data_IF_315860636099
#
_entry.id   IF_315860636099
#
_cell.length_a   1.000
_cell.length_b   1.000
_cell.length_c   1.000
_cell.angle_alpha   90.00
_cell.angle_beta   90.00
_cell.angle_gamma   90.00
#
_symmetry.space_group_name_H-M   'P 1'
#
loop_
_entity.id
_entity.type
_entity.pdbx_description
1 polymer ?
#
# COMPACT_ATOMS: atom_id res chain seq x y z
N UNK A 1 -16.55 -15.87 21.22
CA UNK A 1 -15.63 -14.93 21.59
C UNK A 1 -14.65 -15.20 22.76
N UNK A 2 -15.02 -16.38 23.04
CA UNK A 2 -13.86 -16.87 24.49
C UNK A 2 -12.71 -17.78 23.70
N UNK A 3 -12.38 -18.30 22.57
CA UNK A 3 -11.91 -19.07 22.28
C UNK A 3 -10.17 -18.02 21.30
N UNK A 4 -10.47 -16.98 20.74
CA UNK A 4 -9.99 -15.86 20.95
C UNK A 4 -8.30 -15.95 21.65
N UNK A 5 -7.34 -15.54 21.26
CA UNK A 5 -5.80 -15.03 22.09
C UNK A 5 -6.87 -13.52 22.48
N UNK A 6 -5.99 -13.59 23.87
CA UNK A 6 -6.71 -11.80 24.57
C UNK A 6 -5.65 -10.82 23.60
N UNK A 7 -4.88 -11.19 22.64
CA UNK A 7 -4.24 -9.66 21.97
C UNK A 7 -5.10 -9.47 20.74
N UNK A 8 -6.01 -10.76 20.59
CA UNK A 8 -7.30 -10.40 19.44
C UNK A 8 -8.33 -10.09 19.79
N UNK A 9 -8.76 -10.72 20.70
CA UNK A 9 -9.82 -10.30 21.50
C UNK A 9 -10.42 -8.85 21.92
N UNK A 10 -8.98 -8.54 22.25
CA UNK A 10 -8.81 -6.39 22.85
C UNK A 10 -9.39 -5.64 21.78
N UNK A 11 -9.47 -6.26 20.04
CA UNK A 11 -9.87 -5.33 19.15
C UNK A 11 -11.28 -5.89 18.64
N UNK A 12 -12.11 -6.75 18.67
CA UNK A 12 -12.29 -6.97 18.01
C UNK A 12 -13.90 -6.92 18.46
N UNK A 13 -15.20 -6.88 17.75
CA UNK A 13 -16.43 -6.26 18.23
C UNK A 13 -16.85 -7.90 18.82
N UNK A 14 -18.02 -7.28 20.38
CA UNK A 14 -17.99 -8.73 20.55
C UNK A 14 -19.12 -9.25 20.69
N UNK A 15 -19.84 -8.73 19.78
CA UNK A 15 -21.31 -8.98 19.51
C UNK A 15 -21.78 -8.06 18.04
N UNK A 16 -22.95 -8.83 17.37
CA UNK A 16 -23.25 -8.38 16.18
C UNK A 16 -23.57 -6.67 16.05
N UNK A 17 -24.15 -5.72 17.25
CA UNK A 17 -24.69 -4.84 17.28
C UNK A 17 -23.43 -3.87 17.83
N UNK A 18 -22.30 -4.06 18.03
CA UNK A 18 -20.93 -3.58 18.40
C UNK A 18 -20.58 -3.86 16.66
N UNK A 19 -21.16 -4.16 15.39
CA UNK A 19 -20.77 -4.11 14.68
C UNK A 19 -21.17 -3.17 13.28
N UNK A 20 -22.21 -2.69 13.97
CA UNK A 20 -23.17 -1.45 13.49
C UNK A 20 -23.23 -1.54 11.96
N UNK A 21 -24.26 -2.74 11.98
CA UNK A 21 -24.57 -3.21 10.04
C UNK A 21 -25.48 -2.36 9.74
N UNK A 22 -26.35 -2.17 10.72
CA UNK A 22 -27.93 -1.44 10.60
C UNK A 22 -27.27 0.69 9.67
N UNK A 23 -26.13 0.96 9.90
CA UNK A 23 -25.61 1.83 8.82
C UNK A 23 -25.13 1.72 7.62
N UNK A 24 -25.03 0.39 6.94
CA UNK A 24 -25.12 0.01 5.36
C UNK A 24 -26.21 0.95 4.39
N UNK A 25 -25.61 1.36 3.50
CA UNK A 25 -26.53 1.91 2.67
C UNK A 25 -27.35 1.07 1.88
N UNK A 26 -28.44 0.32 2.27
CA UNK A 26 -29.02 -0.94 1.72
C UNK A 26 -29.47 -0.01 0.23
N UNK A 27 -30.02 1.00 -0.05
CA UNK A 27 -30.67 1.50 -1.58
C UNK A 27 -29.23 1.64 -2.32
N UNK A 28 -28.03 1.35 -2.42
CA UNK A 28 -27.35 1.04 -2.85
C UNK A 28 -26.47 -0.30 -3.07
N UNK A 29 -26.50 -1.20 -2.27
CA UNK A 29 -25.77 -2.38 -2.16
C UNK A 29 -26.70 -3.90 -2.20
N UNK A 30 -28.12 -3.29 -2.53
CA UNK A 30 -29.73 -4.32 -1.99
C UNK A 30 -29.91 -5.04 -0.54
N UNK A 31 -31.01 -5.03 -0.17
CA UNK A 31 -31.45 -5.53 1.12
C UNK A 31 -31.18 -6.87 1.10
N UNK A 32 -31.20 -7.51 0.10
CA UNK A 32 -30.70 -8.96 0.24
C UNK A 32 -28.80 -9.17 0.49
N UNK A 33 -28.30 -8.44 0.11
CA UNK A 33 -26.71 -8.46 0.20
C UNK A 33 -26.90 -8.22 2.09
N UNK A 34 -27.59 -7.22 2.38
CA UNK A 34 -27.45 -6.70 3.65
C UNK A 34 -28.20 -7.75 4.25
N UNK A 35 -28.99 -8.32 4.31
CA UNK A 35 -29.22 -9.45 4.97
C UNK A 35 -28.05 -10.58 4.86
N UNK A 36 -27.82 -10.81 3.98
CA UNK A 36 -26.64 -11.99 3.89
C UNK A 36 -25.71 -11.78 4.92
N UNK A 37 -24.94 -10.46 4.89
CA UNK A 37 -23.98 -9.75 5.71
C UNK A 37 -24.65 -9.96 7.37
N UNK A 38 -25.91 -9.40 7.83
CA UNK A 38 -26.25 -9.73 8.55
C UNK A 38 -26.32 -11.40 9.51
N UNK A 39 -26.79 -12.12 8.40
CA UNK A 39 -26.68 -13.41 8.89
C UNK A 39 -25.31 -13.70 8.91
N UNK A 40 -24.36 -13.67 8.07
CA UNK A 40 -22.81 -14.08 7.97
C UNK A 40 -22.42 -13.69 9.66
N UNK A 41 -22.61 -12.67 10.20
CA UNK A 41 -22.61 -12.02 11.27
C UNK A 41 -23.14 -12.73 12.84
N UNK A 42 -24.25 -13.02 12.30
CA UNK A 42 -25.02 -13.87 13.31
C UNK A 42 -24.49 -15.11 13.41
N UNK A 43 -24.12 -15.80 12.06
CA UNK A 43 -23.62 -17.04 12.29
C UNK A 43 -22.08 -17.13 13.03
N UNK A 44 -21.37 -16.01 12.63
CA UNK A 44 -20.32 -15.84 13.67
C UNK A 44 -20.57 -16.22 14.84
N UNK A 45 -20.98 -15.36 15.30
CA UNK A 45 -21.32 -15.08 17.11
C UNK A 45 -22.37 -16.48 17.42
N UNK A 46 -23.26 -17.11 16.83
CA UNK A 46 -23.78 -18.26 17.42
C UNK A 46 -22.57 -19.31 17.49
N UNK A 47 -22.03 -19.08 17.07
CA UNK A 47 -20.64 -19.69 16.54
C UNK A 47 -20.54 -21.21 15.66
N UNK A 48 -21.14 -21.16 14.44
CA UNK A 48 -21.21 -21.40 13.14
C UNK A 48 -19.99 -21.08 12.08
N UNK A 49 -19.10 -21.02 12.49
CA UNK A 49 -18.21 -20.94 11.79
C UNK A 49 -18.05 -21.50 10.86
N UNK A 50 -17.78 -22.51 9.98
CA UNK A 50 -17.92 -23.08 9.04
C UNK A 50 -19.23 -21.85 7.74
N UNK A 51 -20.81 -21.78 8.65
CA UNK A 51 -21.22 -21.39 7.83
C UNK A 51 -21.08 -19.53 7.58
N UNK A 52 -20.59 -19.28 8.85
CA UNK A 52 -20.24 -18.05 8.47
C UNK A 52 -19.03 -17.74 7.20
N UNK A 53 -18.08 -18.44 7.48
CA UNK A 53 -16.91 -18.37 6.23
C UNK A 53 -17.33 -18.65 5.11
N UNK A 54 -18.16 -19.47 4.82
CA UNK A 54 -19.04 -19.98 3.23
C UNK A 54 -19.84 -18.44 3.20
N UNK A 55 -20.67 -17.72 3.81
CA UNK A 55 -21.15 -16.41 3.76
C UNK A 55 -20.49 -15.49 3.32
N UNK A 56 -19.00 -15.01 3.98
CA UNK A 56 -18.49 -14.48 3.90
C UNK A 56 -17.14 -14.60 2.67
N UNK A 57 -17.28 -15.80 2.36
CA UNK A 57 -16.68 -15.98 0.44
C UNK A 57 -18.06 -15.13 -0.58
N UNK A 58 -18.77 -15.75 -0.31
CA UNK A 58 -19.69 -15.00 -1.29
C UNK A 58 -19.97 -13.68 -1.03
N UNK A 59 -20.54 -13.38 -0.33
CA UNK A 59 -20.03 -11.54 0.03
C UNK A 59 -18.75 -11.03 -0.53
N UNK A 60 -17.62 -11.27 -0.59
CA UNK A 60 -16.54 -10.82 -0.63
C UNK A 60 -16.35 -11.46 -2.77
N UNK A 61 -17.09 -12.48 -2.88
CA UNK A 61 -16.82 -12.48 -4.67
C UNK A 61 -17.97 -11.28 -5.00
N UNK A 62 -19.34 -11.56 -4.46
CA UNK A 62 -20.36 -10.53 -5.20
C UNK A 62 -19.68 -9.19 -5.72
N UNK A 63 -19.70 -8.68 -3.61
CA UNK A 63 -18.40 -7.11 -4.17
C UNK A 63 -17.41 -7.18 -4.64
N UNK A 64 -16.50 -8.04 -4.90
CA UNK A 64 -15.57 -7.69 -5.70
C UNK A 64 -15.86 -7.43 -6.89
N UNK A 65 -17.15 -8.17 -7.45
CA UNK A 65 -17.64 -8.17 -9.13
C UNK A 65 -17.97 -6.83 -9.11
N UNK A 66 -18.69 -6.12 -8.25
CA UNK A 66 -19.36 -5.16 -8.13
C UNK A 66 -18.12 -3.94 -8.04
N UNK A 67 -17.30 -4.15 -7.24
CA UNK A 67 -16.14 -3.18 -7.30
C UNK A 67 -15.09 -2.86 -8.38
N UNK A 68 -15.27 -4.18 -9.06
CA UNK A 68 -14.39 -4.21 -10.13
C UNK A 68 -15.45 -4.32 -11.72
N UNK A 69 -16.63 -3.43 -11.16
CA UNK A 69 -17.79 -3.41 -12.50
C UNK A 69 -17.46 -1.78 -12.84
N UNK A 70 -17.16 -1.05 -13.59
CA UNK A 70 -16.75 -0.36 -14.20
C UNK A 70 -15.85 1.15 -13.68
N UNK A 71 -15.60 2.21 -13.90
CA UNK A 71 -14.82 3.03 -13.35
C UNK A 71 -14.37 2.86 -11.77
N UNK A 72 -13.12 2.62 -11.02
CA UNK A 72 -13.29 2.81 -9.81
C UNK A 72 -13.28 4.05 -9.07
N UNK A 73 -13.48 5.14 -9.71
CA UNK A 73 -13.74 6.08 -9.27
C UNK A 73 -15.56 6.74 -9.14
N UNK A 74 -16.35 5.99 -9.39
CA UNK A 74 -17.53 6.13 -9.32
C UNK A 74 -17.95 4.89 -8.74
N UNK A 75 -17.54 4.33 -8.11
CA UNK A 75 -17.65 3.11 -7.53
C UNK A 75 -18.32 3.66 -6.09
N UNK A 76 -19.49 3.51 -5.39
CA UNK A 76 -19.71 4.02 -3.90
C UNK A 76 -19.34 2.94 -3.29
N UNK A 77 -19.11 4.67 -1.89
CA UNK A 77 -18.45 3.71 -0.63
C UNK A 77 -19.25 2.30 -0.11
N UNK A 78 -20.19 2.29 -0.32
CA UNK A 78 -21.08 1.60 0.61
C UNK A 78 -20.76 -0.32 0.45
N UNK A 79 -20.34 -0.11 -1.61
CA UNK A 79 -19.51 -1.55 -1.55
C UNK A 79 -18.82 -1.58 -0.67
N UNK A 80 -17.61 -0.74 -0.80
CA UNK A 80 -16.15 -0.87 -0.23
C UNK A 80 -16.64 -1.36 1.59
N UNK A 81 -17.76 -0.71 1.99
CA UNK A 81 -17.55 -1.09 3.54
C UNK A 81 -18.37 -2.07 3.68
N UNK A 82 -19.05 -3.12 2.60
CA UNK A 82 -19.69 -4.23 2.68
C UNK A 82 -18.15 -5.28 2.44
N UNK A 83 -17.33 -4.99 1.41
CA UNK A 83 -16.05 -5.66 1.56
C UNK A 83 -15.36 -5.63 2.76
N UNK A 84 -15.44 -4.81 3.47
CA UNK A 84 -14.30 -4.37 4.71
C UNK A 84 -15.06 -5.76 5.93
N UNK A 85 -16.22 -5.14 6.28
CA UNK A 85 -17.08 -6.31 6.56
C UNK A 85 -17.11 -7.56 6.47
N UNK A 86 -17.04 -7.98 4.82
CA UNK A 86 -17.33 -9.46 4.58
C UNK A 86 -15.78 -9.63 4.87
N UNK A 87 -14.48 -9.19 4.94
CA UNK A 87 -13.15 -9.34 4.97
C UNK A 87 -13.18 -9.74 6.23
N UNK A 88 -13.74 -8.68 7.30
CA UNK A 88 -13.50 -8.59 8.86
C UNK A 88 -13.59 -10.51 9.63
N UNK A 89 -15.16 -10.50 9.09
CA UNK A 89 -15.62 -12.51 9.20
C UNK A 89 -14.94 -13.19 8.77
N UNK A 90 -14.67 -12.85 7.21
CA UNK A 90 -13.59 -13.97 6.63
C UNK A 90 -12.53 -14.16 7.62
N UNK A 91 -11.44 -13.07 8.19
CA UNK A 91 -10.41 -13.04 8.90
C UNK A 91 -10.72 -13.53 10.61
N UNK A 92 -11.79 -13.29 10.96
CA UNK A 92 -12.29 -13.57 12.33
C UNK A 92 -12.54 -15.17 12.22
N UNK A 93 -13.24 -15.52 11.31
CA UNK A 93 -13.69 -17.10 10.87
C UNK A 93 -12.12 -17.74 11.11
N UNK A 94 -11.39 -17.52 10.21
CA UNK A 94 -10.17 -18.23 10.02
C UNK A 94 -9.15 -18.26 11.57
N UNK A 95 -9.29 -17.31 12.17
CA UNK A 95 -8.66 -17.64 13.32
C UNK A 95 -9.47 -18.29 14.29
N UNK A 96 -10.57 -18.68 13.87
CA UNK A 96 -11.63 -19.46 15.19
C UNK A 96 -11.53 -20.76 14.49
N UNK A 97 -11.53 -21.11 13.66
CA UNK A 97 -10.99 -22.16 13.17
C UNK A 97 -9.81 -23.23 13.58
N UNK A 98 -8.78 -21.82 13.85
CA UNK A 98 -7.37 -22.51 13.97
C UNK A 98 -7.10 -22.69 14.91
N UNK A 99 -8.23 -22.30 16.19
CA UNK A 99 -8.17 -23.23 17.89
C UNK A 99 -8.37 -23.98 18.21
N UNK A 100 -8.90 -24.96 17.18
CA UNK A 100 -10.05 -26.10 17.20
C UNK A 100 -8.28 -27.38 18.00
N UNK A 101 -8.21 -27.81 18.71
CA UNK A 101 -7.60 -29.37 19.22
C UNK A 101 -7.01 -29.88 17.90
N UNK A 102 -5.79 -29.97 17.63
CA UNK A 102 -4.91 -31.12 16.69
C UNK A 102 -4.06 -30.63 15.74
N UNK A 103 -4.05 -29.46 15.60
CA UNK A 103 -3.59 -28.65 15.02
C UNK A 103 -1.88 -28.31 14.88
N UNK A 104 -1.15 -28.37 14.25
CA UNK A 104 0.88 -28.14 14.25
C UNK A 104 0.90 -26.57 14.21
N UNK A 105 1.81 -26.30 14.61
CA UNK A 105 2.14 -25.01 14.97
C UNK A 105 2.15 -24.05 13.62
N UNK A 106 2.63 -25.01 12.40
CA UNK A 106 2.82 -24.75 11.17
C UNK A 106 1.37 -24.45 10.32
N UNK A 107 -0.47 -25.17 10.39
CA UNK A 107 -0.81 -24.87 9.91
C UNK A 107 -1.85 -24.08 10.36
N UNK A 108 -0.97 -23.93 12.11
CA UNK A 108 -2.10 -22.11 12.79
C UNK A 108 -0.98 -20.95 12.16
N UNK A 109 -0.32 -21.41 11.91
CA UNK A 109 0.66 -20.35 11.57
C UNK A 109 0.21 -19.67 9.85
N UNK A 110 0.20 -20.61 9.38
CA UNK A 110 -0.29 -20.62 7.89
C UNK A 110 -2.39 -20.33 7.55
N UNK A 111 -3.04 -20.56 8.76
CA UNK A 111 -4.29 -20.00 8.93
C UNK A 111 -3.76 -18.60 9.61
N UNK A 112 -3.14 -17.67 10.34
CA UNK A 112 -2.90 -16.56 10.80
C UNK A 112 -1.88 -15.48 9.71
N UNK A 113 -1.54 -16.92 8.54
CA UNK A 113 -1.40 -15.87 7.44
C UNK A 113 -2.58 -15.15 6.25
N UNK A 114 -3.54 -16.58 5.97
CA UNK A 114 -5.00 -16.15 5.82
C UNK A 114 -5.44 -15.35 6.21
N UNK A 115 -5.72 -15.26 7.59
CA UNK A 115 -6.34 -14.39 8.10
C UNK A 115 -5.71 -12.82 8.05
N UNK A 116 -4.81 -12.65 8.29
CA UNK A 116 -3.70 -11.56 7.43
C UNK A 116 -4.20 -11.05 6.37
N UNK A 117 -3.84 -12.01 4.95
CA UNK A 117 -4.38 -11.37 3.73
C UNK A 117 -5.50 -11.09 3.70
N UNK A 118 -7.05 -12.06 4.36
CA UNK A 118 -8.13 -11.21 4.05
C UNK A 118 -8.34 -9.60 4.91
N UNK A 119 -7.16 -9.85 5.94
CA UNK A 119 -7.22 -7.95 6.33
C UNK A 119 -6.92 -6.97 5.28
N UNK A 120 -5.74 -8.08 4.69
CA UNK A 120 -4.72 -6.93 3.74
C UNK A 120 -5.89 -6.66 2.67
N UNK A 121 -6.55 -7.83 2.03
CA UNK A 121 -7.45 -7.76 1.04
C UNK A 121 -8.35 -6.45 1.29
N UNK A 122 -9.15 -6.45 2.33
CA UNK A 122 -10.22 -5.63 2.58
C UNK A 122 -9.20 -4.21 3.26
N UNK A 123 -8.59 -3.95 3.68
CA UNK A 123 -7.61 -2.83 3.43
C UNK A 123 -7.68 -1.78 1.97
N UNK A 124 -7.39 -2.66 1.28
CA UNK A 124 -7.04 -2.48 0.00
C UNK A 124 -8.05 -2.16 -0.83
N UNK A 125 -9.26 -3.12 -1.11
CA UNK A 125 -10.66 -2.86 -1.58
C UNK A 125 -11.95 -1.98 -1.01
N UNK A 126 -11.44 -2.58 0.48
CA UNK A 126 -12.22 -1.87 1.15
C UNK A 126 -12.09 -0.31 1.34
N UNK A 127 -12.87 0.08 2.16
CA UNK A 127 -13.25 1.45 3.70
C UNK A 127 -13.11 1.16 4.67
N UNK A 128 -12.73 2.62 5.71
CA UNK A 128 -12.49 2.59 6.97
C UNK A 128 -13.99 2.32 7.39
N UNK A 129 -13.70 0.98 8.18
CA UNK A 129 -14.95 0.67 9.55
C UNK A 129 -14.41 0.69 10.67
N UNK A 130 -15.44 0.63 11.51
CA UNK A 130 -15.03 0.53 12.89
C UNK A 130 -13.53 1.36 13.82
N UNK A 131 -13.30 2.45 13.68
CA UNK A 131 -12.03 3.07 13.42
C UNK A 131 -10.97 2.11 13.34
N UNK A 132 -11.10 1.54 11.62
CA UNK A 132 -9.67 0.93 10.92
C UNK A 132 -9.41 -0.30 11.91
N UNK A 133 -10.99 -1.05 11.51
CA UNK A 133 -11.00 -2.40 12.18
C UNK A 133 -10.06 -3.55 11.83
N UNK A 134 -9.77 -3.59 10.58
CA UNK A 134 -8.94 -4.32 10.43
C UNK A 134 -7.20 -3.85 10.38
N UNK A 135 -6.97 -2.76 10.15
CA UNK A 135 -5.78 -2.46 10.31
C UNK A 135 -5.09 -2.77 12.05
N UNK A 136 -6.15 -2.58 12.98
CA UNK A 136 -5.77 -2.96 13.89
C UNK A 136 -5.73 -4.49 14.46
N UNK A 137 -6.87 -4.89 13.72
CA UNK A 137 -7.03 -6.50 14.09
C UNK A 137 -5.78 -6.88 12.98
N UNK A 138 -5.32 -7.08 11.70
CA UNK A 138 -3.90 -6.95 11.26
C UNK A 138 -2.69 -6.97 12.08
N UNK A 139 -3.13 -6.14 12.64
CA UNK A 139 -1.90 -5.55 13.42
C UNK A 139 -1.94 -6.78 15.23
N UNK A 140 -3.05 -7.06 15.19
CA UNK A 140 -3.29 -7.95 16.20
C UNK A 140 -2.57 -9.49 16.01
N UNK A 141 -2.84 -9.70 15.10
CA UNK A 141 -2.39 -11.09 13.76
C UNK A 141 -0.93 -11.08 13.85
N UNK A 142 -0.36 -9.81 13.93
CA UNK A 142 1.30 -10.14 13.34
C UNK A 142 1.51 -10.17 14.63
N UNK A 143 1.29 -9.63 15.62
CA UNK A 143 2.05 -9.80 16.94
C UNK A 143 1.79 -11.41 17.89
N UNK A 144 0.69 -12.35 17.22
CA UNK A 144 0.63 -13.47 17.58
C UNK A 144 1.16 -14.46 16.59
N UNK A 145 1.04 -13.63 15.29
CA UNK A 145 1.97 -14.53 14.65
C UNK A 145 3.21 -14.26 14.27
N UNK A 146 3.83 -15.80 14.31
CA UNK A 146 5.62 -15.85 14.51
C UNK A 146 5.89 -16.17 13.12
N UNK A 147 6.22 -15.42 11.96
CA UNK A 147 6.68 -15.68 10.88
C UNK A 147 8.07 -16.60 11.07
N UNK A 148 7.81 -18.19 10.39
CA UNK A 148 8.17 -18.97 10.38
C UNK A 148 9.70 -18.20 9.53
N UNK A 149 10.88 -18.34 10.63
CA UNK A 149 12.14 -17.57 10.04
C UNK A 149 12.51 -18.17 8.71
N UNK A 150 12.27 -17.22 7.59
CA UNK A 150 13.15 -17.58 6.63
C UNK A 150 14.38 -18.35 6.75
N UNK A 151 14.69 -19.51 6.55
CA UNK A 151 16.18 -20.56 6.71
C UNK A 151 17.06 -19.61 6.90
N UNK A 152 18.01 -19.72 7.90
CA UNK A 152 18.99 -18.73 8.01
C UNK A 152 19.49 -18.19 6.66
N UNK A 153 19.35 -16.94 6.52
CA UNK A 153 20.12 -16.26 5.87
C UNK A 153 21.31 -15.63 6.10
N UNK A 154 22.59 -16.91 6.51
CA UNK A 154 23.96 -16.40 6.56
C UNK A 154 24.40 -16.57 5.28
N UNK A 155 23.80 -15.81 4.17
CA UNK A 155 24.64 -15.13 2.45
C UNK A 155 25.59 -13.88 3.18
N UNK A 156 26.91 -14.77 3.70
CA UNK A 156 27.76 -13.88 3.49
C UNK A 156 27.69 -12.85 2.59
N UNK A 157 27.45 -11.45 2.62
CA UNK A 157 27.37 -10.43 1.35
C UNK A 157 28.80 -10.29 0.55
N UNK A 158 28.39 -11.98 -0.29
CA UNK A 158 29.70 -12.20 -1.49
C UNK A 158 29.49 -11.21 -2.35
N UNK A 159 29.93 -10.28 -2.12
CA UNK A 159 29.91 -8.48 -3.08
C UNK A 159 30.06 -9.01 -4.48
N UNK A 160 29.16 -9.82 -5.11
CA UNK A 160 28.77 -9.56 -6.74
C UNK A 160 27.45 -9.45 -7.12
N UNK A 161 27.73 -8.04 -7.30
CA UNK A 161 26.61 -7.51 -8.07
C UNK A 161 26.16 -7.69 -8.95
N UNK A 162 25.37 -9.18 -8.61
CA UNK A 162 24.39 -9.28 -10.50
C UNK A 162 23.71 -7.75 -10.72
N UNK A 163 24.43 -7.34 -11.59
CA UNK A 163 23.61 -5.79 -12.31
C UNK A 163 22.54 -6.60 -13.40
N UNK A 164 21.21 -6.34 -12.93
CA UNK A 164 20.45 -6.50 -13.62
C UNK A 164 20.40 -5.89 -15.44
N UNK A 165 20.64 -6.96 -16.39
CA UNK A 165 20.84 -7.03 -17.46
C UNK A 165 19.42 -6.16 -17.96
N UNK A 166 19.46 -4.92 -17.82
CA UNK A 166 18.58 -3.74 -18.40
C UNK A 166 19.72 -3.25 -19.28
N UNK A 167 19.17 -2.79 -20.84
CA UNK A 167 20.45 -2.47 -21.31
C UNK A 167 20.43 -1.41 -20.71
N UNK A 168 22.13 -0.94 -20.67
CA UNK A 168 22.24 0.48 -19.96
C UNK A 168 21.29 1.77 -21.00
N UNK A 169 20.65 2.35 -20.09
CA UNK A 169 20.14 3.91 -20.30
C UNK A 169 21.09 4.57 -19.51
N UNK A 170 21.41 5.04 -20.70
CA UNK A 170 22.79 6.33 -20.19
C UNK A 170 21.90 7.36 -19.88
N UNK A 171 22.20 7.80 -18.14
CA UNK A 171 21.39 8.34 -17.42
C UNK A 171 21.51 9.88 -17.61
N UNK A 172 20.67 10.56 -18.41
CA UNK A 172 21.07 11.53 -19.69
C UNK A 172 21.58 12.75 -17.95
N UNK A 173 22.75 13.21 -18.90
CA UNK A 173 23.43 14.36 -18.29
C UNK A 173 22.67 15.69 -17.68
N UNK A 174 22.53 16.03 -16.25
CA UNK A 174 21.74 17.01 -15.67
C UNK A 174 22.72 17.92 -16.64
N UNK A 175 22.03 18.85 -16.98
CA UNK A 175 22.86 20.11 -17.26
C UNK A 175 22.68 21.54 -16.06
N UNK A 176 24.07 21.92 -15.59
CA UNK A 176 23.91 22.83 -14.17
C UNK A 176 23.17 24.00 -14.37
N UNK A 177 22.41 24.01 -15.36
CA UNK A 177 21.51 25.25 -15.69
C UNK A 177 20.31 25.24 -15.09
N UNK A 178 20.09 23.69 -15.29
CA UNK A 178 18.30 23.25 -15.21
C UNK A 178 18.32 22.41 -13.57
N UNK A 179 19.69 22.70 -12.86
CA UNK A 179 19.45 21.81 -11.37
C UNK A 179 18.14 22.76 -10.79
N UNK A 180 17.63 21.80 -9.68
CA UNK A 180 16.57 22.13 -8.80
C UNK A 180 17.57 23.03 -7.40
N UNK A 181 17.29 23.71 -7.39
CA UNK A 181 18.05 25.19 -5.97
C UNK A 181 18.03 23.93 -4.86
N UNK A 182 18.96 23.56 -4.13
CA UNK A 182 18.84 23.01 -2.70
C UNK A 182 19.02 24.41 -1.32
N UNK A 183 18.07 24.07 -0.78
CA UNK A 183 17.93 24.90 0.27
C UNK A 183 17.98 23.82 2.06
N UNK A 184 19.02 24.53 2.69
CA UNK A 184 18.91 23.81 3.80
C UNK A 184 17.78 24.36 5.25
N UNK A 185 16.43 23.68 6.04
CA UNK A 185 15.85 23.75 6.55
C UNK A 185 15.30 25.66 6.57
N UNK A 186 14.60 25.74 5.22
CA UNK A 186 13.97 27.10 4.95
C UNK A 186 12.89 27.27 6.12
N UNK A 187 12.93 28.79 6.52
CA UNK A 187 11.34 29.37 7.36
C UNK A 187 10.69 29.10 6.44
N UNK A 188 9.24 29.02 6.81
CA UNK A 188 7.80 27.81 6.59
C UNK A 188 7.46 29.45 5.45
N UNK A 189 7.82 30.90 6.17
CA UNK A 189 7.33 32.02 5.39
C UNK A 189 8.45 31.99 4.18
N UNK A 190 9.85 31.90 4.14
CA UNK A 190 10.35 31.39 2.91
C UNK A 190 10.08 30.71 2.15
N UNK A 191 9.88 29.36 2.69
CA UNK A 191 9.22 27.97 1.71
C UNK A 191 8.15 28.85 1.02
N UNK A 192 7.08 29.68 1.99
CA UNK A 192 5.68 29.66 1.35
C UNK A 192 5.93 30.92 -0.05
N UNK A 193 6.62 31.68 0.38
CA UNK A 193 7.21 32.87 -0.34
C UNK A 193 7.70 32.59 -1.67
N UNK A 194 8.73 32.32 -1.56
CA UNK A 194 9.40 31.46 -2.64
C UNK A 194 9.46 30.68 -3.59
N UNK A 195 9.06 29.48 -3.18
CA UNK A 195 8.92 28.17 -3.87
C UNK A 195 7.19 27.97 -4.09
N UNK A 196 6.32 28.10 -2.72
CA UNK A 196 5.12 27.52 -3.31
C UNK A 196 3.87 28.85 -3.71
N UNK A 197 4.40 29.39 -3.35
CA UNK A 197 3.61 30.74 -4.26
C UNK A 197 3.61 30.46 -5.63
N UNK A 198 5.62 30.96 -6.00
CA UNK A 198 5.95 30.67 -7.32
C UNK A 198 6.08 29.39 -7.87
N UNK A 199 5.32 28.55 -7.48
CA UNK A 199 5.21 27.02 -8.26
C UNK A 199 6.78 26.76 -8.76
N UNK A 200 7.90 27.19 -7.66
CA UNK A 200 8.98 26.81 -7.93
C UNK A 200 9.60 25.74 -7.03
N UNK A 201 10.48 24.63 -8.60
CA UNK A 201 10.51 23.41 -7.32
C UNK A 201 11.98 23.76 -6.66
N UNK A 202 11.93 22.88 -5.41
CA UNK A 202 13.07 23.15 -4.75
C UNK A 202 13.61 21.71 -3.77
N UNK A 203 15.22 21.47 -3.56
CA UNK A 203 15.16 20.55 -2.80
C UNK A 203 15.51 21.00 -1.48
N UNK A 204 14.44 20.65 -0.03
CA UNK A 204 14.63 21.04 0.99
C UNK A 204 15.98 19.77 1.62
N UNK A 205 17.09 20.30 2.51
CA UNK A 205 18.01 19.67 3.01
C UNK A 205 17.73 19.68 5.11
N UNK A 206 18.16 19.11 5.66
CA UNK A 206 18.53 18.77 7.07
C UNK A 206 16.59 18.56 7.89
N UNK A 207 16.19 18.82 6.66
CA UNK A 207 14.26 19.14 6.99
C UNK A 207 14.32 17.38 8.10
N UNK A 208 14.85 16.31 7.43
CA UNK A 208 14.16 14.89 8.01
C UNK A 208 15.40 14.21 8.80
N UNK A 209 16.42 15.08 9.00
CA UNK A 209 17.33 14.48 10.52
C UNK A 209 17.00 13.67 11.41
N UNK A 210 16.18 14.46 11.70
CA UNK A 210 15.20 13.54 13.00
C UNK A 210 13.92 12.48 12.90
N UNK A 211 13.73 12.03 11.85
CA UNK A 211 13.40 11.06 11.39
C UNK A 211 13.62 9.94 11.85
N UNK A 212 12.81 9.25 12.50
CA UNK A 212 13.82 7.73 12.66
C UNK A 212 14.02 6.53 12.00
N UNK A 213 12.94 6.62 10.26
CA UNK A 213 13.64 5.71 9.64
C UNK A 213 14.97 6.39 8.78
N UNK A 214 15.93 7.04 9.64
CA UNK A 214 17.21 7.88 9.14
C UNK A 214 18.12 7.69 10.08
N UNK A 215 17.45 7.48 11.55
CA UNK A 215 18.43 6.95 12.82
C UNK A 215 18.08 5.73 13.18
N UNK A 216 16.57 6.05 14.59
CA UNK A 216 16.78 4.66 15.58
C UNK A 216 16.05 3.80 15.14
N UNK A 217 15.32 3.63 14.04
CA UNK A 217 14.73 3.31 13.11
C UNK A 217 14.79 2.91 11.78
N UNK A 218 15.98 2.76 10.95
CA UNK A 218 16.41 2.97 9.83
C UNK A 218 15.94 2.01 8.92
N UNK A 219 15.34 2.27 7.96
CA UNK A 219 14.72 1.27 7.05
C UNK A 219 15.55 0.57 6.32
N UNK A 220 15.89 -0.51 7.02
CA UNK A 220 16.89 -1.62 5.88
C UNK A 220 15.43 -2.40 5.17
N UNK A 221 15.87 -3.63 4.36
CA UNK A 221 15.23 -4.84 4.11
C UNK A 221 15.11 -5.59 4.91
N UNK A 222 16.15 -5.74 6.15
CA UNK A 222 15.79 -6.56 7.28
C UNK A 222 14.67 -6.14 8.06
N UNK A 223 14.96 -5.01 8.19
CA UNK A 223 13.48 -4.15 9.17
C UNK A 223 12.05 -4.22 8.42
N UNK A 224 12.34 -3.50 7.01
CA UNK A 224 11.01 -3.73 5.99
C UNK A 224 10.83 -5.26 6.53
N UNK A 225 11.24 -6.19 6.33
CA UNK A 225 10.70 -7.97 6.76
C UNK A 225 10.20 -7.83 7.72
N UNK A 226 10.94 -7.47 8.64
CA UNK A 226 10.66 -7.43 10.46
C UNK A 226 9.42 -6.81 10.68
N UNK A 227 8.94 -5.50 10.51
CA UNK A 227 7.41 -5.11 10.31
C UNK A 227 6.61 -5.48 9.68
N UNK A 228 6.53 -5.16 8.78
CA UNK A 228 5.71 -5.70 7.59
C UNK A 228 6.15 -6.63 6.43
N UNK A 229 6.77 -7.63 6.49
CA UNK A 229 7.45 -8.59 5.54
C UNK A 229 5.74 -9.61 5.62
N UNK A 230 5.35 -9.97 5.86
CA UNK A 230 3.97 -10.48 6.02
C UNK A 230 2.59 -10.03 5.65
N UNK A 231 2.57 -8.55 5.18
CA UNK A 231 1.73 -7.91 4.61
C UNK A 231 2.11 -8.33 3.28
N UNK A 232 0.34 -8.82 2.60
CA UNK A 232 0.29 -8.67 1.30
C UNK A 232 0.10 -6.98 0.60
N UNK A 233 0.97 -6.56 -0.43
CA UNK A 233 0.65 -5.53 -0.87
C UNK A 233 0.67 -5.90 -2.61
N UNK A 234 0.37 -4.86 -3.52
CA UNK A 234 0.18 -4.49 -5.15
C UNK A 234 1.52 -4.34 -5.56
N UNK A 235 2.35 -4.83 -6.43
CA UNK A 235 3.16 -5.01 -6.73
C UNK A 235 3.35 -5.11 -8.40
N UNK A 236 3.30 -3.38 -8.96
CA UNK A 236 3.71 -3.45 -10.21
C UNK A 236 5.07 -4.42 -11.15
N UNK A 237 4.35 -5.49 -12.06
CA UNK A 237 5.49 -5.92 -12.96
C UNK A 237 5.64 -5.72 -14.29
N UNK A 238 6.71 -5.42 -14.62
CA UNK A 238 7.12 -4.84 -16.32
C UNK A 238 8.05 -3.23 -15.74
N UNK A 239 8.86 -2.79 -16.74
CA UNK A 239 9.68 -2.04 -16.99
C UNK A 239 8.98 -0.67 -16.83
N UNK A 240 7.65 -0.60 -17.67
CA UNK A 240 6.66 0.50 -17.61
C UNK A 240 5.37 0.75 -17.32
N UNK A 241 4.43 1.13 -16.56
CA UNK A 241 3.00 0.87 -16.54
C UNK A 241 2.53 1.03 -18.15
N UNK A 242 2.88 1.58 -19.02
CA UNK A 242 2.47 1.67 -20.49
C UNK A 242 2.62 0.48 -21.11
N UNK A 243 3.79 -0.04 -21.00
CA UNK A 243 3.24 -1.25 -21.52
C UNK A 243 2.98 -2.54 -21.78
N UNK A 244 2.35 -3.14 -22.88
CA UNK A 244 1.26 -4.19 -22.95
C UNK A 244 1.90 -5.49 -22.03
N UNK A 245 3.26 -5.46 -21.46
CA UNK A 245 3.68 -6.82 -20.55
C UNK A 245 3.62 -6.06 -19.30
N UNK A 246 2.95 -4.90 -18.92
CA UNK A 246 2.89 -4.14 -17.44
C UNK A 246 1.94 -5.49 -16.86
N UNK A 247 1.97 -6.00 -16.15
CA UNK A 247 0.58 -6.51 -14.97
C UNK A 247 1.23 -6.00 -13.46
N UNK A 248 0.02 -6.12 -12.69
CA UNK A 248 -0.16 -5.92 -10.93
C UNK A 248 -0.29 -7.59 -10.51
N UNK A 249 0.34 -7.72 -9.29
CA UNK A 249 0.65 -8.85 -8.84
C UNK A 249 0.86 -8.76 -7.02
N UNK A 250 -0.28 -9.66 -6.52
CA UNK A 250 -0.69 -9.16 -5.07
C UNK A 250 0.92 -10.21 -4.40
N UNK A 251 1.47 -10.00 -3.58
CA UNK A 251 2.19 -10.88 -2.99
C UNK A 251 2.72 -10.20 -1.65
N UNK A 252 3.61 -10.73 -0.50
CA UNK A 252 3.50 -10.18 0.42
C UNK A 252 5.45 -9.40 0.35
N UNK A 253 5.20 -8.75 1.44
CA UNK A 253 6.79 -7.56 1.24
C UNK A 253 7.88 -8.75 1.27
N UNK A 254 7.64 -9.69 2.24
CA UNK A 254 8.89 -10.62 2.19
C UNK A 254 9.13 -11.55 1.08
N UNK A 255 8.01 -11.77 0.25
CA UNK A 255 7.87 -12.37 -1.18
C UNK A 255 8.81 -11.01 -2.18
N UNK A 256 8.30 -10.03 -2.08
CA UNK A 256 8.42 -9.27 -3.23
C UNK A 256 10.23 -8.85 -2.99
N UNK A 257 10.67 -8.59 -1.63
CA UNK A 257 12.32 -8.33 -1.49
C UNK A 257 12.91 -9.75 -1.61
N UNK A 258 12.11 -11.17 -1.78
CA UNK A 258 13.24 -12.41 -1.74
C UNK A 258 13.18 -12.42 -3.50
N UNK A 259 12.21 -12.19 -4.25
CA UNK A 259 11.62 -12.13 -5.42
C UNK A 259 12.94 -10.95 -6.43
N UNK A 260 12.25 -10.07 -6.50
CA UNK A 260 12.91 -8.98 -7.04
C UNK A 260 13.87 -7.93 -6.18
N UNK A 261 13.89 -8.04 -5.26
CA UNK A 261 15.92 -7.20 -4.63
C UNK A 261 16.59 -8.37 -4.30
N UNK A 262 16.65 -9.16 -3.73
CA UNK A 262 17.77 -10.43 -3.61
C UNK A 262 17.65 -11.25 -4.64
N UNK A 263 16.95 -11.45 -5.31
CA UNK A 263 16.98 -11.99 -6.79
C UNK A 263 17.06 -13.80 -6.70
N UNK A 264 16.52 -14.32 -5.73
CA UNK A 264 16.52 -15.70 -5.12
C UNK A 264 16.27 -16.38 -5.77
N UNK A 265 14.88 -16.13 -6.45
CA UNK A 265 14.44 -16.91 -7.94
C UNK A 265 14.08 -16.57 -8.99
N UNK A 266 15.30 -15.58 -9.00
CA UNK A 266 15.97 -14.99 -11.06
C UNK A 266 16.32 -15.80 -11.58
N UNK A 267 16.66 -16.76 -11.39
CA UNK A 267 17.27 -18.27 -12.05
C UNK A 267 16.27 -18.60 -13.45
N UNK A 268 15.39 -18.34 -13.26
CA UNK A 268 14.14 -18.83 -14.14
C UNK A 268 13.41 -17.51 -14.74
N UNK A 269 13.46 -16.18 -14.83
CA UNK A 269 12.57 -15.57 -15.27
C UNK A 269 13.65 -13.88 -15.51
N UNK A 270 14.59 -13.78 -16.27
CA UNK A 270 15.43 -13.17 -16.27
C UNK A 270 14.81 -11.71 -17.20
N UNK A 271 14.60 -11.04 -16.03
CA UNK A 271 14.91 -9.25 -16.64
C UNK A 271 12.99 -8.63 -16.12
N UNK A 272 12.43 -9.25 -15.47
CA UNK A 272 11.06 -8.47 -15.07
C UNK A 272 11.31 -7.99 -13.66
N UNK A 273 11.48 -6.80 -13.84
CA UNK A 273 11.17 -5.58 -13.04
C UNK A 273 10.15 -5.75 -12.12
N UNK A 274 10.07 -5.87 -10.53
CA UNK A 274 9.02 -5.61 -9.76
C UNK A 274 9.28 -4.37 -9.06
N UNK A 275 7.76 -3.65 -8.60
CA UNK A 275 7.72 -2.15 -8.06
C UNK A 275 6.45 -2.15 -7.21
N UNK A 276 6.99 -1.79 -6.12
CA UNK A 276 6.06 -1.45 -4.53
C UNK A 276 5.98 -0.30 -5.05
N UNK A 277 4.79 0.18 -5.75
CA UNK A 277 4.42 1.56 -6.29
C UNK A 277 3.07 2.23 -5.91
N UNK A 278 2.81 3.22 -5.51
CA UNK A 278 1.60 3.64 -5.60
C UNK A 278 0.82 3.88 -4.39
N UNK A 279 1.03 2.53 -3.19
CA UNK A 279 0.43 1.87 -2.14
C UNK A 279 1.14 2.67 -0.81
N UNK A 280 -0.72 3.12 -0.32
CA UNK A 280 -0.39 3.54 0.91
C UNK A 280 -0.58 2.09 1.75
N UNK A 281 1.07 2.47 1.98
CA UNK A 281 1.75 1.37 3.39
C UNK A 281 1.86 1.46 4.60
N UNK A 282 1.55 2.89 5.35
CA UNK A 282 1.61 3.60 6.17
C UNK A 282 -0.19 3.13 7.16
N UNK A 283 -0.97 3.34 6.01
CA UNK A 283 -2.47 2.81 6.39
C UNK A 283 -2.61 1.48 6.55
N UNK A 284 -1.91 0.65 6.16
CA UNK A 284 -1.88 -0.77 6.20
C UNK A 284 -0.70 -1.43 7.67
N UNK A 285 0.33 -0.90 7.40
CA UNK A 285 0.63 -0.89 8.74
C UNK A 285 1.47 0.10 9.87
N UNK A 286 0.56 0.96 9.91
CA UNK A 286 0.57 2.38 10.37
C UNK A 286 1.67 2.86 11.71
N UNK A 287 1.30 1.68 12.65
CA UNK A 287 2.46 1.45 13.63
C UNK A 287 4.18 1.31 13.91
N UNK A 288 4.08 0.12 13.11
CA UNK A 288 5.60 -0.57 12.83
C UNK A 288 6.41 0.05 11.70
N UNK A 289 5.87 1.04 10.53
CA UNK A 289 6.76 2.31 9.90
C UNK A 289 6.67 3.26 11.53
N UNK A 290 8.04 3.86 11.28
CA UNK A 290 8.26 5.22 12.11
C UNK A 290 6.83 5.87 11.51
N UNK A 291 6.20 6.82 11.98
CA UNK A 291 5.94 8.06 11.47
C UNK A 291 6.55 9.25 11.19
N UNK A 292 6.07 9.75 9.84
CA UNK A 292 7.08 10.61 9.76
C UNK A 292 6.50 12.07 10.82
N UNK A 293 7.16 13.27 11.13
CA UNK A 293 6.59 13.91 11.86
C UNK A 293 5.74 15.12 11.01
N UNK A 294 4.70 16.07 11.43
CA UNK A 294 3.42 16.67 9.84
C UNK A 294 4.06 18.13 10.15
N UNK A 295 5.47 17.86 10.72
CA UNK A 295 5.78 19.67 11.22
C UNK A 295 6.14 20.29 9.99
N UNK A 296 5.95 19.73 8.87
CA UNK A 296 6.52 20.47 7.37
C UNK A 296 5.10 20.18 6.36
N UNK A 297 4.21 19.76 6.66
CA UNK A 297 2.57 19.32 6.21
C UNK A 297 1.86 20.60 6.93
N UNK A 298 1.27 21.53 6.10
CA UNK A 298 0.43 22.74 5.65
C UNK A 298 -0.86 21.49 5.29
N UNK A 299 -1.11 20.56 4.31
CA UNK A 299 -2.22 20.06 4.89
C UNK A 299 -1.27 18.45 4.22
N UNK A 300 -2.01 17.57 5.31
CA UNK A 300 -1.62 15.68 5.19
C UNK A 300 -2.42 15.07 4.31
N UNK A 301 -2.30 15.47 2.77
CA UNK A 301 -2.79 14.35 1.68
C UNK A 301 -2.19 12.94 1.98
N UNK A 302 -2.53 12.44 0.82
CA UNK A 302 -2.35 10.56 1.38
C UNK A 302 -1.24 10.95 1.30
N UNK A 303 0.19 9.18 1.97
CA UNK A 303 0.97 9.46 1.37
C UNK A 303 1.47 7.80 1.07
N UNK A 304 2.07 7.97 -0.03
CA UNK A 304 2.11 7.05 -0.67
C UNK A 304 3.49 6.22 -1.04
N UNK A 305 4.10 4.90 -0.92
CA UNK A 305 5.41 4.72 -0.78
C UNK A 305 6.36 3.98 -2.11
N UNK A 306 7.04 4.45 -2.18
CA UNK A 306 7.72 3.81 -4.06
C UNK A 306 9.31 3.36 -3.34
N UNK A 307 8.61 2.30 -3.69
CA UNK A 307 10.40 1.21 -3.83
C UNK A 307 9.99 -0.10 -5.16
N UNK A 308 11.75 0.08 -5.40
CA UNK A 308 11.95 -0.56 -6.31
C UNK A 308 13.65 -1.11 -6.45
N UNK A 309 13.49 -1.83 -7.51
CA UNK A 309 15.43 -2.19 -8.53
C UNK A 309 15.42 -1.25 -8.28
N UNK A 310 17.03 -1.10 -8.82
CA UNK A 310 17.78 0.12 -9.51
C UNK A 310 16.97 0.33 -11.12
N UNK A 311 17.32 1.51 -11.96
CA UNK A 311 16.45 1.74 -12.86
C UNK A 311 14.81 1.53 -13.22
N UNK A 312 14.35 1.16 -12.52
CA UNK A 312 12.86 1.47 -12.00
C UNK A 312 12.37 2.71 -12.47
N UNK A 313 11.86 2.98 -13.60
CA UNK A 313 10.58 4.60 -14.29
C UNK A 313 9.86 4.40 -13.92
N UNK A 314 9.09 5.72 -13.09
CA UNK A 314 7.60 5.93 -12.78
C UNK A 314 7.69 7.55 -13.69
N UNK A 315 6.59 7.12 -14.17
CA UNK A 315 6.12 8.55 -15.03
C UNK A 315 4.99 9.17 -13.84
N UNK A 316 5.37 10.59 -13.30
CA UNK A 316 4.15 11.28 -12.27
C UNK A 316 3.79 11.74 -12.98
N UNK A 317 2.13 11.93 -13.79
CA UNK A 317 1.50 12.43 -14.07
C UNK A 317 1.29 13.53 -13.27
N UNK A 318 0.78 14.80 -13.74
CA UNK A 318 0.52 15.88 -12.78
C UNK A 318 0.03 15.58 -11.20
N UNK A 319 0.75 15.58 -10.57
CA UNK A 319 0.46 15.47 -8.96
C UNK A 319 -0.31 16.34 -8.75
N UNK A 320 -0.97 16.54 -8.10
CA UNK A 320 -2.21 17.58 -6.81
C UNK A 320 -1.84 17.98 -5.85
N UNK A 321 -0.99 17.00 -5.22
CA UNK A 321 -0.58 16.84 -3.98
C UNK A 321 0.96 17.59 -4.40
N UNK A 322 2.19 18.48 -3.06
CA UNK A 322 3.29 18.91 -3.17
C UNK A 322 4.22 18.21 -2.63
N UNK A 323 5.19 17.07 -2.88
CA UNK A 323 6.51 16.87 -2.43
C UNK A 323 6.50 15.23 -2.51
N UNK A 324 8.14 15.43 -2.38
CA UNK A 324 8.46 13.87 -2.40
C UNK A 324 9.62 13.36 -1.25
N UNK A 325 9.43 12.73 -0.59
CA UNK A 325 10.88 12.57 0.38
C UNK A 325 11.34 11.41 -0.03
N UNK A 326 12.92 11.33 0.06
CA UNK A 326 13.83 10.46 -0.27
C UNK A 326 14.65 9.56 1.12
N UNK A 327 14.29 7.81 1.39
CA UNK A 327 14.97 7.27 2.04
C UNK A 327 16.25 6.47 2.11
N UNK A 328 16.32 6.01 1.51
CA UNK A 328 16.86 4.79 0.94
C UNK A 328 17.23 5.08 -0.88
N UNK A 329 19.28 5.03 -1.00
CA UNK A 329 19.32 5.18 -2.60
C UNK A 329 18.94 6.46 -3.31
N UNK A 330 19.37 6.87 -4.86
CA UNK A 330 19.13 8.06 -5.58
C UNK A 330 18.57 7.80 -6.41
N UNK A 331 17.25 8.66 -6.91
CA UNK A 331 16.29 9.06 -7.56
C UNK A 331 17.34 10.14 -9.12
N UNK A 332 17.28 10.12 -9.74
CA UNK A 332 16.51 11.04 -11.31
C UNK A 332 15.08 11.21 -11.29
N UNK A 333 15.09 12.84 -11.16
CA UNK A 333 13.62 13.72 -11.60
C UNK A 333 13.97 14.28 -12.77
N UNK A 334 13.06 14.49 -13.50
CA UNK A 334 12.83 15.06 -14.46
C UNK A 334 11.63 16.30 -14.37
N UNK A 335 11.48 17.69 -14.00
CA UNK A 335 10.30 18.34 -14.22
C UNK A 335 10.12 19.28 -15.41
N UNK A 336 8.93 19.04 -15.91
CA UNK A 336 9.00 20.31 -16.68
C UNK A 336 7.65 21.06 -16.25
N UNK A 337 8.15 22.64 -15.99
CA UNK A 337 7.91 23.77 -15.79
C UNK A 337 6.86 23.98 -17.12
N UNK A 338 5.58 24.04 -17.02
CA UNK A 338 4.78 24.33 -18.29
C UNK A 338 4.22 25.74 -17.71
N UNK A 339 5.19 26.80 -17.96
CA UNK A 339 4.79 28.18 -18.32
C UNK A 339 3.88 28.70 -18.85
N UNK A 340 2.03 29.00 -18.68
CA UNK A 340 1.01 28.76 -19.21
C UNK A 340 1.57 30.48 -19.78
N UNK A 341 1.79 30.95 -21.15
CA UNK A 341 1.20 31.80 -22.20
C UNK A 341 0.10 31.60 -21.72
N UNK A 342 -0.18 32.67 -21.27
CA UNK A 342 -1.70 33.64 -22.18
C UNK A 342 -1.12 34.46 -23.12
N UNK A 343 -1.95 33.92 -24.24
CA UNK A 343 -1.25 34.53 -25.27
C UNK A 343 -1.46 35.40 -25.80
N UNK A 344 -1.32 36.74 -25.73
CA UNK A 344 -1.57 38.14 -26.45
C UNK A 344 -2.31 37.57 -28.24
N UNK A 345 -3.47 38.10 -28.67
CA UNK A 345 -3.79 38.07 -29.51
C UNK A 345 -3.47 38.80 -30.56
N UNK A 346 -2.13 38.49 -30.90
CA UNK A 346 -2.04 38.81 -32.43
C UNK A 346 -2.74 38.19 -33.65
N UNK A 347 -3.75 38.56 -34.46
CA UNK A 347 -4.08 37.59 -35.14
C UNK A 347 -3.38 38.58 -36.70
N UNK A 348 -2.50 38.02 -36.95
CA UNK A 348 -1.36 38.19 -38.75
C UNK A 348 -2.59 37.54 -39.52
N UNK A 349 -3.54 37.67 -40.14
CA UNK A 349 -3.36 37.44 -41.90
C UNK A 349 -2.51 37.73 -42.66
N UNK A 350 -2.40 36.68 -43.12
CA UNK A 350 -1.47 36.56 -44.70
C UNK A 350 -1.92 35.31 -45.31
N UNK A 351 -2.01 35.92 -46.58
CA UNK A 351 -2.67 35.30 -47.69
C UNK A 351 -2.00 34.27 -48.65
N UNK A 352 -2.43 33.23 -48.95
CA UNK A 352 -2.05 32.22 -49.67
C UNK A 352 -2.29 32.88 -50.89
N UNK A 353 -1.43 32.57 -52.05
CA UNK A 353 -1.35 32.06 -53.31
C UNK A 353 -0.87 30.96 -53.50
N UNK A 354 -1.72 30.22 -54.55
CA UNK A 354 -1.03 28.72 -55.47
C UNK A 354 -0.01 28.00 -54.93
#
# INVERSE_FOLDING_TARGET
MEGFPMALRGVLPKNVKEMALEDLAQEVTGRALCLLLQECADDFFRGDIPQSLNKSEELLSYTWEKLNTGHWKDVDIAWRHVYTYASLLKAMGICRECEHEDRTEDAIQASYKKALEACDMGLLMGAPVLDNILSRFARAIQTTYKPLKPASCTSRILDQSVEPSLPPHQIPAISKQHEIPRVFCPSLLSFQSQYMQTKTPVIIQGAMEHWPALGLRKWSLDYLRQVAGSRTVPIELGAKYTDEAWSQSLMTISDFISKYIEGKELSKRKGQVGYLAQHQLFYQADKDLPHYPKSLVLDPGPTRIFRGTRFTLARIQQAFYMGQALFTGKIQVWIRVERLYLGRNQKSTADFPM
#
